data_IF_592995758217
#
_entry.id   IF_592995758217
#
_cell.length_a   1.000
_cell.length_b   1.000
_cell.length_c   1.000
_cell.angle_alpha   90.00
_cell.angle_beta   90.00
_cell.angle_gamma   90.00
#
_symmetry.space_group_name_H-M   'P 1'
#
loop_
_entity.id
_entity.type
_entity.pdbx_description
1 polymer ?
#
# COMPACT_ATOMS: atom_id res chain seq x y z
N UNK A 1 6.33 -20.09 -8.95
CA UNK A 1 5.52 -19.11 -8.35
C UNK A 1 4.44 -19.55 -9.21
N UNK A 2 2.98 -19.79 -8.94
CA UNK A 2 1.90 -20.07 -9.23
C UNK A 2 0.96 -19.21 -9.04
N UNK A 3 -0.09 -19.24 -10.17
CA UNK A 3 -0.86 -18.39 -10.96
C UNK A 3 -2.42 -19.08 -10.93
N UNK A 4 -3.41 -19.34 -9.55
CA UNK A 4 -4.46 -19.39 -9.64
C UNK A 4 -5.86 -18.76 -9.64
N UNK A 5 -6.63 -18.92 -10.53
CA UNK A 5 -7.82 -18.31 -10.79
C UNK A 5 -9.05 -18.55 -9.66
N UNK A 6 -9.26 -16.93 -9.08
CA UNK A 6 -10.12 -17.03 -7.43
C UNK A 6 -11.47 -16.02 -7.43
N UNK A 7 -12.35 -16.81 -7.47
CA UNK A 7 -13.61 -15.93 -7.55
C UNK A 7 -13.94 -14.59 -6.80
N UNK A 8 -14.28 -14.09 -7.17
CA UNK A 8 -14.03 -12.23 -6.65
C UNK A 8 -14.78 -12.33 -5.47
N UNK A 9 -15.72 -13.21 -5.12
CA UNK A 9 -17.02 -13.47 -3.71
C UNK A 9 -16.17 -14.25 -2.94
N UNK A 10 -14.65 -14.52 -2.97
CA UNK A 10 -13.84 -15.15 -1.99
C UNK A 10 -12.64 -14.23 -1.93
N UNK A 11 -12.50 -12.84 -2.38
CA UNK A 11 -11.27 -11.91 -2.24
C UNK A 11 -11.80 -11.43 -1.47
N UNK A 12 -11.60 -11.19 0.02
CA UNK A 12 -11.45 -9.84 0.74
C UNK A 12 -10.38 -8.67 0.76
N UNK A 13 -10.75 -7.49 0.82
CA UNK A 13 -10.34 -6.37 1.28
C UNK A 13 -9.25 -6.82 3.15
N UNK A 14 -8.20 -6.48 2.96
CA UNK A 14 -7.09 -6.32 4.25
C UNK A 14 -7.83 -5.02 4.57
N UNK A 15 -8.55 -5.34 6.14
CA UNK A 15 -8.94 -4.21 6.87
C UNK A 15 -7.77 -3.05 7.03
N UNK A 16 -6.52 -3.70 7.71
CA UNK A 16 -5.09 -2.88 7.55
C UNK A 16 -4.87 -2.27 6.25
N UNK A 17 -5.45 -2.16 4.98
CA UNK A 17 -4.64 -1.40 4.27
C UNK A 17 -3.84 -0.61 3.77
N UNK A 18 -2.85 -0.39 3.88
CA UNK A 18 -2.59 1.25 3.48
C UNK A 18 -2.18 2.47 2.69
N UNK A 19 -2.94 1.85 1.59
CA UNK A 19 -2.69 2.41 -0.02
C UNK A 19 -4.15 2.95 -0.25
N UNK A 20 -3.91 4.01 -0.71
CA UNK A 20 -5.08 5.10 -0.93
C UNK A 20 -5.08 5.57 -2.85
N UNK A 21 -6.28 5.46 -3.53
CA UNK A 21 -6.62 5.77 -4.66
C UNK A 21 -7.21 6.69 -4.82
N UNK A 22 -7.05 7.88 -5.59
CA UNK A 22 -8.26 8.74 -6.16
C UNK A 22 -9.36 8.04 -6.94
N UNK A 23 -10.36 8.97 -6.81
CA UNK A 23 -10.96 7.90 -8.37
C UNK A 23 -10.99 8.24 -9.55
N UNK A 24 -10.44 9.56 -9.82
CA UNK A 24 -9.56 9.28 -11.35
C UNK A 24 -8.63 8.35 -12.01
N UNK A 25 -7.92 8.28 -10.88
CA UNK A 25 -6.84 7.01 -11.07
C UNK A 25 -7.30 5.84 -10.99
N UNK A 26 -8.77 5.41 -10.47
CA UNK A 26 -9.36 4.14 -10.69
C UNK A 26 -9.78 3.37 -11.49
N UNK A 27 -10.41 4.81 -12.60
CA UNK A 27 -10.94 5.00 -14.13
C UNK A 27 -9.89 4.62 -14.81
N UNK A 28 -8.77 5.28 -14.99
CA UNK A 28 -7.52 5.05 -15.60
C UNK A 28 -7.12 3.42 -15.71
N UNK A 29 -7.19 2.93 -14.21
CA UNK A 29 -6.57 1.91 -13.74
C UNK A 29 -7.88 0.30 -14.56
N UNK A 30 -8.97 0.30 -14.85
CA UNK A 30 -9.98 0.11 -14.87
C UNK A 30 -9.80 0.41 -16.42
N UNK A 31 -9.58 1.34 -17.29
CA UNK A 31 -9.59 1.38 -18.57
C UNK A 31 -8.21 0.52 -19.30
N UNK A 32 -7.07 0.75 -18.38
CA UNK A 32 -6.14 -0.55 -18.69
C UNK A 32 -6.41 -1.63 -18.38
N UNK A 33 -7.07 -2.70 -17.16
CA UNK A 33 -7.44 -3.42 -17.29
C UNK A 33 -8.28 -4.00 -18.53
N UNK A 34 -8.95 -2.88 -19.09
CA UNK A 34 -10.14 -3.31 -19.90
C UNK A 34 -9.46 -3.90 -21.47
N UNK A 35 -8.40 -2.78 -21.66
CA UNK A 35 -7.66 -2.49 -22.55
C UNK A 35 -6.57 -3.74 -22.96
N UNK A 36 -5.81 -4.15 -21.71
CA UNK A 36 -4.91 -4.57 -22.09
C UNK A 36 -5.06 -6.59 -20.50
N UNK A 37 -5.39 -6.79 -19.82
CA UNK A 37 -5.94 -7.28 -19.28
C UNK A 37 -5.40 -7.49 -17.67
N UNK A 38 -5.89 -7.88 -16.96
CA UNK A 38 -4.54 -7.99 -15.78
C UNK A 38 -3.28 -8.10 -16.11
N UNK A 39 -2.52 -7.15 -16.10
CA UNK A 39 -0.79 -7.47 -16.32
C UNK A 39 -0.12 -8.24 -15.08
N UNK A 40 -0.74 -8.04 -13.98
CA UNK A 40 0.11 -8.43 -12.47
C UNK A 40 -1.12 -9.30 -11.65
N UNK A 41 -1.22 -10.51 -11.32
CA UNK A 41 -1.82 -10.79 -10.42
C UNK A 41 -1.88 -10.45 -9.03
N UNK A 42 -3.26 -10.53 -8.52
CA UNK A 42 -3.34 -10.18 -6.96
C UNK A 42 -2.65 -11.18 -6.36
N UNK A 43 -2.17 -10.81 -5.22
CA UNK A 43 -1.12 -11.16 -3.80
C UNK A 43 -2.45 -11.66 -2.75
N UNK A 44 -2.68 -12.73 -2.35
CA UNK A 44 -4.07 -13.12 -1.67
C UNK A 44 -3.38 -14.70 -0.43
N UNK A 45 -3.64 -14.22 0.63
CA UNK A 45 -3.60 -15.02 2.02
C UNK A 45 -4.51 -16.34 1.66
N UNK A 46 -4.09 -17.33 1.43
CA UNK A 46 -4.89 -18.69 0.80
C UNK A 46 -5.68 -19.06 1.71
N UNK A 47 -5.67 -19.03 3.30
CA UNK A 47 -6.60 -19.50 4.15
C UNK A 47 -7.36 -18.54 4.01
N UNK A 48 -8.03 -17.41 4.36
CA UNK A 48 -8.79 -16.57 4.46
C UNK A 48 -9.44 -15.88 3.01
N UNK A 49 -8.44 -15.17 1.98
CA UNK A 49 -9.19 -15.04 0.86
C UNK A 49 -8.29 -13.69 0.79
N UNK A 50 -7.87 -12.81 1.90
CA UNK A 50 -7.72 -11.61 2.21
C UNK A 50 -6.52 -11.10 1.40
N UNK A 51 -6.52 -10.46 0.23
CA UNK A 51 -5.84 -9.18 -0.34
C UNK A 51 -4.82 -8.37 -0.03
N UNK A 52 -4.02 -9.29 0.25
CA UNK A 52 -2.45 -8.71 0.64
C UNK A 52 -1.99 -7.61 -0.54
N UNK A 53 -1.93 -7.66 -1.98
CA UNK A 53 -1.44 -6.65 -2.47
C UNK A 53 -2.72 -6.92 -3.65
N UNK A 54 -2.64 -5.83 -4.55
CA UNK A 54 -3.69 -5.51 -5.83
C UNK A 54 -5.08 -5.07 -5.40
N UNK A 55 -5.40 -4.77 -4.02
CA UNK A 55 -6.69 -3.89 -3.44
C UNK A 55 -7.33 -3.16 -4.75
N UNK A 56 -6.89 -2.35 -5.09
CA UNK A 56 -7.22 -0.88 -6.80
C UNK A 56 -7.89 -2.04 -7.73
N UNK A 57 -6.92 -2.97 -8.10
CA UNK A 57 -6.84 -3.84 -8.91
C UNK A 57 -8.63 -4.56 -8.78
N UNK A 58 -8.63 -5.45 -7.45
CA UNK A 58 -10.22 -5.68 -7.24
C UNK A 58 -11.43 -5.09 -7.18
N UNK A 59 -11.08 -3.72 -6.93
CA UNK A 59 -12.19 -2.72 -6.79
C UNK A 59 -12.39 -2.37 -8.02
N UNK A 60 -11.40 -2.00 -9.10
CA UNK A 60 -11.53 -1.73 -10.64
C UNK A 60 -12.11 -2.52 -11.41
N UNK A 61 -12.06 -4.22 -11.30
CA UNK A 61 -12.93 -5.07 -11.57
C UNK A 61 -14.14 -5.10 -11.19
N UNK A 62 -14.36 -4.82 -9.74
CA UNK A 62 -15.28 -4.74 -9.18
C UNK A 62 -16.65 -4.03 -9.81
N UNK A 63 -16.14 -2.60 -9.98
CA UNK A 63 -17.02 -1.44 -9.95
C UNK A 63 -17.03 -1.42 -11.34
N UNK A 64 -16.15 -1.92 -12.41
CA UNK A 64 -17.06 -2.23 -13.87
C UNK A 64 -18.19 -3.52 -14.39
N UNK A 65 -18.86 -2.80 -15.03
CA UNK A 65 -19.26 -4.15 -15.50
C UNK A 65 -18.93 -4.95 -16.27
N UNK A 66 -18.41 -4.76 -16.97
CA UNK A 66 -17.40 -5.33 -18.45
C UNK A 66 -16.14 -6.18 -17.58
N UNK A 67 -15.91 -5.52 -17.04
CA UNK A 67 -14.50 -6.56 -15.86
C UNK A 67 -15.57 -7.97 -15.27
N UNK A 68 -16.33 -7.21 -14.51
CA UNK A 68 -17.11 -8.06 -13.40
C UNK A 68 -17.49 -9.46 -14.18
N UNK A 69 -18.47 -9.17 -15.28
CA UNK A 69 -18.76 -9.94 -16.62
C UNK A 69 -17.15 -10.90 -16.62
N UNK A 70 -15.74 -10.56 -17.29
CA UNK A 70 -14.49 -10.52 -17.87
C UNK A 70 -13.98 -11.77 -16.87
N UNK A 71 -14.15 -11.19 -15.67
CA UNK A 71 -13.43 -11.59 -14.21
C UNK A 71 -14.21 -12.50 -13.57
N UNK A 72 -15.73 -12.38 -13.72
CA UNK A 72 -16.47 -12.92 -12.52
C UNK A 72 -16.14 -14.66 -12.55
N UNK A 73 -15.54 -15.50 -13.29
CA UNK A 73 -15.03 -17.08 -12.99
C UNK A 73 -13.92 -17.17 -12.14
N UNK A 74 -13.36 -15.92 -12.14
CA UNK A 74 -11.63 -15.92 -11.35
C UNK A 74 -10.90 -15.10 -11.85
N UNK A 75 -10.15 -14.11 -10.68
CA UNK A 75 -9.02 -13.11 -10.74
C UNK A 75 -8.17 -14.14 -11.26
N UNK A 76 -7.12 -13.51 -11.61
CA UNK A 76 -5.71 -14.16 -11.33
C UNK A 76 -4.64 -13.78 -10.38
N UNK A 77 -4.76 -14.69 -9.29
CA UNK A 77 -3.82 -14.54 -7.88
C UNK A 77 -2.90 -15.72 -7.66
N UNK A 78 -1.49 -15.27 -6.92
CA UNK A 78 -0.99 -15.78 -6.11
C UNK A 78 -0.96 -15.84 -4.66
N UNK A 79 -1.53 -17.45 -4.39
CA UNK A 79 -2.09 -17.47 -3.20
C UNK A 79 -0.69 -18.00 -2.24
N UNK A 80 -0.61 -17.49 -1.22
CA UNK A 80 0.42 -17.05 0.08
C UNK A 80 -0.15 -18.03 1.28
N UNK A 81 0.41 -19.11 1.45
CA UNK A 81 0.50 -19.59 3.21
C UNK A 81 1.48 -19.03 4.54
N UNK A 82 0.53 -17.59 4.85
CA UNK A 82 1.26 -16.69 5.78
C UNK A 82 -0.04 -16.75 6.74
N UNK A 83 0.76 -16.04 7.94
CA UNK A 83 -0.22 -15.84 8.89
C UNK A 83 -0.77 -13.99 8.48
N UNK A 84 -1.58 -13.84 9.54
CA UNK A 84 -2.20 -12.08 9.36
C UNK A 84 -1.12 -11.35 9.43
N UNK A 85 -0.07 -11.53 10.76
CA UNK A 85 0.90 -10.20 10.89
C UNK A 85 2.02 -10.38 9.81
N UNK A 86 2.39 -12.39 9.10
CA UNK A 86 3.16 -12.13 7.93
C UNK A 86 2.22 -11.54 6.85
N UNK A 87 1.35 -11.50 6.52
CA UNK A 87 0.27 -10.95 5.38
C UNK A 87 0.95 -9.81 5.62
N UNK A 88 0.54 -7.90 6.80
CA UNK A 88 1.06 -7.17 6.86
C UNK A 88 2.26 -6.68 6.84
N UNK A 89 3.56 -7.86 7.08
CA UNK A 89 4.63 -7.59 7.23
C UNK A 89 4.81 -7.86 5.40
N UNK A 90 4.25 -8.58 4.63
CA UNK A 90 4.37 -8.62 3.26
C UNK A 90 3.81 -7.44 2.66
N UNK A 91 2.38 -6.72 2.91
CA UNK A 91 1.77 -6.09 2.50
C UNK A 91 2.87 -4.55 2.47
N UNK A 92 3.73 -4.46 3.79
CA UNK A 92 4.13 -3.44 3.95
C UNK A 92 5.47 -3.32 2.52
N UNK A 93 6.27 -4.65 2.66
CA UNK A 93 7.52 -4.56 2.13
C UNK A 93 7.19 -4.80 0.38
N UNK A 94 6.16 -5.29 -0.07
CA UNK A 94 5.42 -4.70 -1.26
C UNK A 94 4.89 -3.15 -1.72
N UNK A 95 4.44 -3.04 -0.86
CA UNK A 95 4.03 -1.67 -1.25
C UNK A 95 4.90 -0.29 -0.75
N UNK A 96 6.02 -0.20 0.07
CA UNK A 96 6.61 0.59 0.52
C UNK A 96 7.50 1.24 -0.59
N UNK A 97 8.31 -0.04 -1.28
CA UNK A 97 9.18 1.00 -2.71
C UNK A 97 8.47 1.52 -3.56
N UNK A 98 7.44 1.40 -3.26
CA UNK A 98 5.96 2.41 -4.79
C UNK A 98 5.96 3.79 -4.01
N UNK A 99 6.16 3.88 -2.74
CA UNK A 99 6.08 5.31 -2.38
C UNK A 99 4.71 5.67 -1.63
N UNK A 100 4.12 4.81 -2.26
CA UNK A 100 2.15 4.57 -1.47
C UNK A 100 1.88 4.15 -0.31
N UNK A 101 2.43 4.56 0.80
CA UNK A 101 1.79 3.97 2.21
C UNK A 101 1.69 5.16 2.94
N UNK A 102 0.26 5.14 3.39
CA UNK A 102 0.34 6.47 3.82
C UNK A 102 0.43 6.02 5.63
N UNK A 103 1.27 7.22 5.99
CA UNK A 103 1.68 7.54 7.49
C UNK A 103 1.04 6.95 8.50
N UNK A 104 -0.01 6.83 8.69
CA UNK A 104 -1.14 6.73 9.64
C UNK A 104 -1.51 5.22 9.40
N UNK A 105 -1.25 5.35 8.50
CA UNK A 105 -1.95 3.68 8.34
C UNK A 105 -0.98 2.31 8.53
N UNK A 106 0.28 3.57 8.44
CA UNK A 106 2.15 2.36 8.78
C UNK A 106 1.89 2.11 10.62
N UNK A 107 1.90 3.40 11.10
CA UNK A 107 1.51 3.37 12.01
C UNK A 107 0.90 2.40 13.24
N UNK A 108 -0.47 2.06 12.27
CA UNK A 108 -1.17 1.07 12.50
C UNK A 108 -0.76 -0.06 12.39
N UNK A 109 -0.47 -0.46 10.99
CA UNK A 109 0.62 -1.52 11.08
C UNK A 109 1.30 -2.26 11.89
N UNK A 110 2.75 -0.97 12.13
CA UNK A 110 3.54 -1.31 13.02
C UNK A 110 3.38 -1.50 14.67
N UNK A 111 2.45 -0.90 14.85
CA UNK A 111 1.35 -0.97 16.45
C UNK A 111 0.84 -2.62 16.26
N UNK A 112 0.12 -3.18 15.80
CA UNK A 112 -0.34 -4.32 15.50
C UNK A 112 0.73 -5.42 15.43
N UNK A 113 1.79 -5.60 14.44
CA UNK A 113 2.83 -6.38 14.34
C UNK A 113 3.71 -6.54 15.81
N UNK A 114 4.13 -5.01 16.14
CA UNK A 114 4.65 -5.19 17.66
C UNK A 114 3.63 -5.83 18.77
N UNK A 115 2.59 -5.44 18.75
CA UNK A 115 1.72 -5.98 19.85
C UNK A 115 1.48 -7.73 19.51
N UNK A 116 1.77 -7.84 18.60
CA UNK A 116 1.45 -9.45 18.10
C UNK A 116 2.60 -10.40 19.38
N UNK A 117 3.83 -9.74 19.74
CA UNK A 117 5.07 -10.47 19.88
C UNK A 117 6.04 -11.34 18.52
N UNK A 118 4.88 -11.38 17.34
CA UNK A 118 6.02 -12.25 16.70
C UNK A 118 7.34 -11.50 16.22
N UNK A 119 7.15 -10.24 16.58
CA UNK A 119 8.44 -9.32 15.52
C UNK A 119 8.92 -8.91 16.94
N UNK A 120 10.33 -8.67 17.23
CA UNK A 120 10.96 -7.36 17.49
C UNK A 120 10.88 -6.30 17.10
N UNK A 121 10.93 -5.05 17.99
CA UNK A 121 10.94 -3.49 17.18
C UNK A 121 12.28 -3.85 16.03
N UNK A 122 13.37 -4.25 16.85
CA UNK A 122 14.78 -4.24 15.91
C UNK A 122 14.57 -5.16 14.67
N UNK A 123 13.85 -5.79 14.60
CA UNK A 123 13.19 -7.07 13.65
C UNK A 123 12.27 -6.00 12.71
N UNK A 124 11.77 -5.51 13.40
CA UNK A 124 10.58 -4.41 12.49
C UNK A 124 11.20 -3.72 11.61
N UNK A 125 12.65 -2.77 12.10
CA UNK A 125 13.36 -2.07 11.37
C UNK A 125 13.87 -2.10 10.34
N UNK A 126 14.51 -3.84 10.66
CA UNK A 126 15.13 -4.28 9.80
C UNK A 126 14.56 -4.78 8.32
N UNK A 127 13.18 -5.65 8.79
CA UNK A 127 11.91 -5.78 7.80
C UNK A 127 11.52 -4.54 6.91
N UNK A 128 11.58 -3.62 7.47
CA UNK A 128 10.77 -2.09 6.69
C UNK A 128 11.83 -1.09 6.59
N UNK A 129 13.26 -1.30 6.84
CA UNK A 129 14.24 -0.56 6.68
C UNK A 129 13.78 0.99 6.95
N UNK A 130 13.60 0.84 8.77
CA UNK A 130 13.24 1.97 9.46
C UNK A 130 13.96 2.29 10.11
N UNK A 131 14.42 3.46 10.41
CA UNK A 131 15.30 3.83 11.62
C UNK A 131 14.84 3.77 12.96
N UNK A 132 15.76 3.40 14.37
CA UNK A 132 15.17 3.84 15.51
C UNK A 132 14.04 4.53 15.70
N UNK A 133 14.20 5.94 15.20
CA UNK A 133 13.42 7.09 15.57
C UNK A 133 12.20 7.01 14.39
N UNK A 134 12.09 6.69 13.60
CA UNK A 134 11.11 6.38 12.79
C UNK A 134 10.03 5.01 13.34
N UNK A 135 10.40 4.29 14.17
CA UNK A 135 9.76 2.76 14.69
C UNK A 135 9.10 3.54 16.20
N UNK A 136 9.91 4.39 16.77
CA UNK A 136 9.77 4.92 18.06
C UNK A 136 8.20 5.88 17.41
N UNK A 137 8.74 6.63 16.50
CA UNK A 137 7.47 7.72 16.14
C UNK A 137 6.33 6.91 15.56
N UNK A 138 6.14 5.80 14.97
CA UNK A 138 5.16 4.92 14.91
C UNK A 138 4.48 4.55 15.80
N UNK A 139 4.99 3.73 16.81
CA UNK A 139 4.71 3.18 17.84
C UNK A 139 3.59 4.34 19.00
N UNK A 140 4.66 5.39 19.02
CA UNK A 140 4.00 6.31 20.03
C UNK A 140 2.37 7.21 18.97
N UNK A 141 2.68 6.84 17.96
CA UNK A 141 1.34 7.59 17.03
C UNK A 141 1.34 9.34 17.50
N UNK A 142 3.02 9.97 17.88
CA UNK A 142 2.84 11.45 17.89
C UNK A 142 3.16 11.86 16.44
N UNK A 143 3.16 10.65 15.40
CA UNK A 143 2.86 11.63 13.77
C UNK A 143 1.90 12.22 13.74
N UNK A 144 1.19 12.01 14.69
CA UNK A 144 -0.21 13.06 14.94
C UNK A 144 -0.23 14.46 15.52
N UNK A 145 0.80 14.49 15.95
CA UNK A 145 0.89 15.35 17.12
C UNK A 145 2.35 16.40 16.23
N UNK A 146 1.76 17.27 15.09
CA UNK A 146 2.34 17.75 14.04
C UNK A 146 3.44 18.85 14.60
N UNK A 147 4.13 18.92 15.83
CA UNK A 147 5.14 19.57 16.80
C UNK A 147 6.58 19.34 16.34
N UNK A 148 6.64 18.27 15.91
CA UNK A 148 8.43 17.71 15.91
C UNK A 148 8.73 17.09 14.03
N UNK A 149 8.11 17.09 13.47
CA UNK A 149 8.18 16.77 11.53
C UNK A 149 9.37 16.75 11.57
N UNK A 150 9.77 18.37 11.84
CA UNK A 150 10.75 19.27 11.33
C UNK A 150 12.10 18.77 11.34
N UNK A 151 11.98 18.47 12.51
CA UNK A 151 13.75 17.67 13.08
C UNK A 151 13.63 16.05 12.69
N UNK A 152 13.23 15.20 11.96
CA UNK A 152 13.09 13.80 11.68
C UNK A 152 13.32 14.01 10.86
N UNK A 153 14.25 12.76 9.99
CA UNK A 153 15.12 12.24 9.45
C UNK A 153 14.10 11.47 8.50
N UNK A 154 13.28 11.44 7.63
CA UNK A 154 12.44 9.90 7.17
C UNK A 154 13.28 9.56 6.26
N UNK A 155 12.67 7.98 6.05
CA UNK A 155 13.88 7.19 4.87
C UNK A 155 12.89 7.85 3.39
N UNK A 156 13.64 7.83 2.27
CA UNK A 156 13.28 7.99 1.14
C UNK A 156 11.81 7.86 0.42
N UNK A 157 11.20 6.36 1.16
CA UNK A 157 9.73 5.91 1.03
C UNK A 157 8.79 6.89 1.81
N UNK A 158 9.34 7.56 2.65
CA UNK A 158 8.18 8.10 3.71
C UNK A 158 7.98 9.88 2.96
N UNK A 159 6.95 10.28 2.62
CA UNK A 159 6.39 11.96 2.70
C UNK A 159 5.22 11.53 3.85
N UNK A 160 5.02 12.76 4.42
CA UNK A 160 4.10 13.15 5.09
C UNK A 160 2.85 13.99 4.64
N UNK A 161 1.38 13.41 4.55
CA UNK A 161 1.11 14.12 3.58
C UNK A 161 -0.22 14.91 3.75
N UNK A 162 0.10 15.47 4.92
CA UNK A 162 0.16 17.08 5.01
C UNK A 162 1.23 17.98 5.82
N UNK A 163 1.39 18.69 4.43
CA UNK A 163 2.72 19.82 5.34
C UNK A 163 1.87 20.70 6.31
N UNK A 164 2.96 21.14 6.79
CA UNK A 164 2.36 22.04 8.41
C UNK A 164 1.26 23.20 7.64
N UNK A 165 0.26 23.76 7.69
CA UNK A 165 -0.05 24.91 7.57
C UNK A 165 1.06 26.12 7.86
N UNK A 166 1.75 26.78 6.67
CA UNK A 166 2.78 27.51 6.83
C UNK A 166 4.01 27.88 6.16
N UNK A 167 4.04 26.20 5.71
CA UNK A 167 5.55 26.27 4.71
C UNK A 167 4.73 26.62 3.22
N UNK A 168 4.74 27.73 3.15
CA UNK A 168 4.51 28.60 2.28
C UNK A 168 6.19 28.69 1.53
N UNK A 169 6.21 27.94 1.21
CA UNK A 169 7.82 27.91 0.29
C UNK A 169 7.48 26.96 -0.94
N UNK A 170 6.75 27.87 -1.89
CA UNK A 170 6.64 27.19 -3.54
C UNK A 170 8.18 26.56 -3.87
N UNK A 171 8.54 25.43 -3.68
CA UNK A 171 9.41 25.01 -4.80
C UNK A 171 9.01 25.27 -5.70
N UNK A 172 8.87 26.17 -6.47
CA UNK A 172 8.90 25.96 -8.14
C UNK A 172 9.60 24.98 -8.71
N UNK A 173 9.17 24.30 -9.73
CA UNK A 173 9.88 22.91 -10.20
C UNK A 173 9.60 24.10 -11.16
N UNK A 174 10.85 24.61 -11.91
CA UNK A 174 10.91 25.01 -12.92
C UNK A 174 11.40 23.81 -14.24
N UNK A 175 10.37 23.55 -14.81
CA UNK A 175 10.52 22.58 -16.17
C UNK A 175 11.44 22.94 -16.91
N UNK A 176 11.95 22.27 -17.32
CA UNK A 176 13.44 21.91 -18.05
C UNK A 176 12.59 22.81 -19.68
N UNK A 177 13.05 23.66 -20.06
CA UNK A 177 13.09 23.86 -21.30
C UNK A 177 12.59 22.93 -22.25
N UNK A 178 11.54 23.67 -23.10
CA UNK A 178 11.08 22.09 -24.13
C UNK A 178 12.24 21.91 -25.44
N UNK A 179 13.02 21.18 -25.20
CA UNK A 179 13.47 20.95 -26.34
C UNK A 179 13.00 20.31 -27.76
N UNK A 180 12.19 21.53 -28.23
CA UNK A 180 12.04 21.83 -29.87
C UNK A 180 13.11 21.05 -31.25
N UNK A 181 13.18 19.65 -31.19
CA UNK A 181 13.75 18.95 -32.31
C UNK A 181 13.03 18.01 -32.93
#
# INVERSE_FOLDING_TARGET
MKIESVKPARLTPAPWRATHVLKPDLKILSDSISDYGLLSPLIVQKSSGLVIDGYHRLIAISSSKSLTKSYGDGVPCVLVNVDDIDAMVMHVRVNRPKGSIVAKHMSSIVKQIYQSRKYTIEQIDELFNMNVTESELMLDGSLIKMRKIKEHVYSPAWVPIEAPSGAQESVVLERPPNDDR
#
